data_IF_864103972102
#
_entry.id   IF_864103972102
#
_cell.length_a   1.000
_cell.length_b   1.000
_cell.length_c   1.000
_cell.angle_alpha   90.00
_cell.angle_beta   90.00
_cell.angle_gamma   90.00
#
_symmetry.space_group_name_H-M   'P 1'
#
loop_
_entity.id
_entity.type
_entity.pdbx_description
1 polymer ?
#
# COMPACT_ATOMS: atom_id res chain seq x y z
N UNK A 1 14.35 -15.18 4.81
CA UNK A 1 14.69 -13.78 4.73
C UNK A 1 14.99 -13.24 3.32
N UNK A 2 15.77 -14.22 2.26
CA UNK A 2 16.76 -13.34 1.50
C UNK A 2 15.07 -13.24 0.34
N UNK A 3 14.31 -14.03 -0.15
CA UNK A 3 13.20 -14.48 -0.66
C UNK A 3 11.88 -13.30 -0.34
N UNK A 4 12.25 -12.31 0.94
CA UNK A 4 11.40 -11.85 1.17
C UNK A 4 12.12 -10.27 0.67
N UNK A 5 13.43 -10.00 1.04
CA UNK A 5 13.69 -8.83 0.21
C UNK A 5 14.07 -9.14 -0.83
N UNK A 6 14.61 -9.82 -2.15
CA UNK A 6 13.79 -9.96 -3.37
C UNK A 6 13.21 -9.67 -4.24
N UNK A 7 11.59 -10.15 -3.49
CA UNK A 7 10.27 -9.82 -3.67
C UNK A 7 9.88 -7.87 -3.06
N UNK A 8 10.49 -7.53 -2.31
CA UNK A 8 10.69 -6.05 -1.98
C UNK A 8 11.02 -5.18 -2.84
N UNK A 9 12.45 -5.94 -3.17
CA UNK A 9 12.90 -5.14 -4.41
C UNK A 9 12.66 -5.85 -5.57
N UNK A 10 12.25 -6.24 -6.20
CA UNK A 10 11.04 -6.31 -7.28
C UNK A 10 9.72 -5.78 -7.82
N UNK A 11 9.08 -6.16 -6.67
CA UNK A 11 8.10 -5.25 -6.43
C UNK A 11 7.95 -3.31 -6.49
N UNK A 12 8.79 -2.86 -5.26
CA UNK A 12 8.81 -1.43 -5.28
C UNK A 12 9.97 -0.96 -6.39
N UNK A 13 10.74 -1.71 -6.45
CA UNK A 13 11.77 -1.52 -8.01
C UNK A 13 10.91 -0.92 -9.06
N UNK A 14 10.39 -1.75 -9.32
CA UNK A 14 9.59 -2.03 -10.56
C UNK A 14 8.03 -0.56 -10.56
N UNK A 15 7.46 -0.07 -9.36
CA UNK A 15 6.72 0.89 -8.97
C UNK A 15 7.73 2.35 -9.32
N UNK A 16 8.77 2.24 -8.46
CA UNK A 16 10.07 3.43 -8.56
C UNK A 16 10.31 3.72 -10.03
N UNK A 17 10.39 2.48 -11.04
CA UNK A 17 10.63 2.86 -12.57
C UNK A 17 9.52 3.43 -12.75
N UNK A 18 8.14 3.41 -12.39
CA UNK A 18 7.31 4.21 -13.32
C UNK A 18 7.05 5.75 -13.27
N UNK A 19 7.89 5.85 -11.80
CA UNK A 19 7.88 7.63 -11.58
C UNK A 19 9.46 7.99 -12.44
N UNK A 20 10.01 7.38 -13.20
CA UNK A 20 11.16 7.65 -14.40
C UNK A 20 9.96 7.96 -15.73
N UNK A 21 9.07 9.02 -15.63
CA UNK A 21 8.60 8.98 -16.97
C UNK A 21 9.09 9.38 -18.45
N UNK A 22 10.12 10.12 -18.57
CA UNK A 22 10.81 9.80 -19.77
C UNK A 22 11.40 8.61 -20.09
N UNK A 23 12.49 7.80 -19.26
CA UNK A 23 12.43 6.48 -19.34
C UNK A 23 11.62 5.30 -20.02
N UNK A 24 10.52 5.66 -19.06
CA UNK A 24 9.55 5.05 -19.23
C UNK A 24 8.67 4.75 -20.47
N UNK A 25 8.66 6.11 -21.16
CA UNK A 25 7.80 6.50 -22.37
C UNK A 25 8.88 6.44 -23.65
N UNK A 26 10.24 6.32 -23.25
CA UNK A 26 11.15 6.03 -23.84
C UNK A 26 11.35 4.25 -24.37
N UNK A 27 10.45 3.45 -23.21
CA UNK A 27 10.90 2.36 -23.44
C UNK A 27 9.34 1.49 -24.01
N UNK A 28 8.15 2.37 -23.36
CA UNK A 28 6.77 2.20 -24.91
C UNK A 28 6.93 2.81 -25.34
N UNK A 29 7.80 3.25 -26.07
CA UNK A 29 7.81 3.90 -27.67
C UNK A 29 8.47 2.92 -28.32
N UNK A 30 9.33 1.93 -27.48
CA UNK A 30 10.38 1.02 -28.41
C UNK A 30 9.52 -0.32 -28.63
N UNK A 31 8.86 -0.89 -26.91
CA UNK A 31 8.10 -2.17 -27.14
C UNK A 31 6.49 -2.44 -27.23
N UNK A 32 6.37 -0.69 -27.42
CA UNK A 32 4.53 -0.50 -27.30
C UNK A 32 3.90 -0.66 -25.88
N UNK A 33 2.48 -0.08 -25.83
CA UNK A 33 1.85 -0.10 -24.50
C UNK A 33 1.20 -1.03 -24.08
N UNK A 34 0.68 -1.88 -24.74
CA UNK A 34 0.46 -3.48 -24.39
C UNK A 34 1.59 -4.03 -23.87
N UNK A 35 2.56 -4.24 -24.10
CA UNK A 35 4.17 -5.37 -24.25
C UNK A 35 4.24 -4.49 -22.74
N UNK A 36 4.50 -3.36 -22.87
CA UNK A 36 5.16 -2.89 -21.10
C UNK A 36 4.16 -2.85 -20.35
N UNK A 37 2.83 -2.82 -20.31
CA UNK A 37 1.29 -3.42 -19.73
C UNK A 37 1.83 -4.54 -18.99
N UNK A 38 1.61 -5.11 -19.63
CA UNK A 38 1.88 -6.78 -19.65
C UNK A 38 3.38 -7.06 -18.62
N UNK A 39 4.38 -6.84 -19.32
CA UNK A 39 6.18 -7.27 -18.65
C UNK A 39 5.64 -6.35 -17.37
N UNK A 40 5.24 -5.33 -17.12
CA UNK A 40 5.30 -4.43 -15.95
C UNK A 40 4.55 -5.31 -15.01
N UNK A 41 3.05 -5.75 -15.09
CA UNK A 41 2.48 -6.38 -14.55
C UNK A 41 3.18 -7.69 -14.02
N UNK A 42 3.49 -8.43 -15.13
CA UNK A 42 4.11 -9.69 -14.53
C UNK A 42 5.89 -9.40 -13.74
N UNK A 43 6.22 -8.35 -13.93
CA UNK A 43 6.98 -8.04 -12.78
C UNK A 43 6.57 -7.76 -11.34
N UNK A 44 5.83 -6.94 -11.47
CA UNK A 44 4.62 -6.76 -10.05
C UNK A 44 4.18 -7.73 -9.53
N UNK A 45 3.56 -8.49 -10.24
CA UNK A 45 2.93 -9.95 -9.77
C UNK A 45 4.10 -10.84 -9.42
N UNK A 46 5.00 -11.15 -9.72
CA UNK A 46 6.72 -11.82 -9.37
C UNK A 46 6.83 -11.19 -8.07
N UNK A 47 7.37 -9.89 -7.92
CA UNK A 47 7.50 -9.41 -6.96
C UNK A 47 6.47 -9.77 -5.53
N UNK A 48 5.19 -9.28 -5.67
CA UNK A 48 4.12 -9.56 -4.81
C UNK A 48 4.01 -11.38 -4.72
N UNK A 49 4.15 -12.32 -5.03
CA UNK A 49 4.22 -13.56 -5.16
C UNK A 49 5.47 -14.08 -4.19
N UNK A 50 6.32 -13.45 -4.40
CA UNK A 50 7.79 -13.48 -3.80
C UNK A 50 7.58 -12.82 -2.31
N UNK A 51 6.77 -11.99 -2.21
CA UNK A 51 6.71 -11.25 -0.95
C UNK A 51 5.99 -11.91 0.27
N UNK A 52 4.92 -12.53 -0.54
CA UNK A 52 4.24 -13.56 -0.06
C UNK A 52 4.38 -14.59 0.86
N UNK A 53 5.35 -15.47 -0.46
CA UNK A 53 5.71 -16.65 0.12
C UNK A 53 7.23 -16.87 0.77
N UNK A 54 7.87 -15.29 0.91
CA UNK A 54 9.02 -14.47 1.23
C UNK A 54 8.59 -14.70 2.84
N UNK A 55 7.19 -14.01 3.42
CA UNK A 55 6.83 -13.69 4.39
C UNK A 55 6.53 -14.78 5.02
N UNK A 56 5.76 -15.68 4.52
CA UNK A 56 5.11 -16.93 5.22
C UNK A 56 6.16 -18.56 5.67
N UNK A 57 7.38 -17.73 4.75
CA UNK A 57 8.45 -18.82 4.90
C UNK A 57 9.13 -18.24 5.99
N UNK A 58 9.43 -16.83 6.10
CA UNK A 58 10.19 -15.76 7.44
C UNK A 58 8.87 -16.90 8.72
N UNK A 59 8.20 -16.55 8.46
CA UNK A 59 7.30 -16.60 9.78
C UNK A 59 7.64 -18.60 10.52
N UNK A 60 7.54 -19.20 9.57
CA UNK A 60 7.43 -20.76 9.81
C UNK A 60 9.18 -21.14 10.22
N UNK A 61 9.80 -20.26 9.81
CA UNK A 61 11.31 -20.26 9.97
C UNK A 61 11.43 -19.92 11.56
N UNK A 62 10.70 -19.23 12.37
CA UNK A 62 10.86 -18.40 13.32
C UNK A 62 10.95 -16.56 12.93
N UNK A 63 9.94 -15.90 13.43
CA UNK A 63 10.02 -14.57 13.74
C UNK A 63 11.34 -13.96 14.28
N UNK A 64 12.31 -12.92 13.99
CA UNK A 64 13.34 -12.34 14.38
C UNK A 64 12.94 -11.20 15.31
N UNK A 65 12.45 -11.08 16.15
CA UNK A 65 12.13 -10.01 17.00
C UNK A 65 12.93 -8.96 17.41
N UNK A 66 12.88 -7.72 16.96
CA UNK A 66 13.27 -6.88 17.38
C UNK A 66 12.71 -6.24 18.79
N UNK A 67 11.64 -5.93 18.96
CA UNK A 67 11.14 -4.93 19.95
C UNK A 67 9.48 -5.46 20.13
N UNK A 68 9.16 -5.47 21.49
CA UNK A 68 7.86 -5.42 21.27
C UNK A 68 6.93 -4.48 21.39
N UNK A 69 6.24 -3.88 20.49
CA UNK A 69 5.44 -3.27 20.64
C UNK A 69 4.39 -3.30 21.29
N UNK A 70 4.27 -2.02 21.89
CA UNK A 70 2.80 -1.65 23.39
C UNK A 70 1.67 -2.26 22.61
N UNK A 71 0.59 -2.79 23.87
CA UNK A 71 -0.77 -3.00 22.93
C UNK A 71 -1.41 -2.05 22.21
N UNK A 72 -1.32 -0.89 23.29
CA UNK A 72 -2.33 0.04 23.16
C UNK A 72 -2.22 0.92 21.71
N UNK A 73 -0.63 0.40 20.95
CA UNK A 73 -0.75 1.16 19.46
C UNK A 73 -1.69 0.29 18.69
N UNK A 74 -2.41 -0.84 19.07
CA UNK A 74 -3.49 -1.52 18.51
C UNK A 74 -4.81 -0.44 17.81
N UNK A 75 -4.72 0.55 18.84
CA UNK A 75 -6.26 1.53 18.90
C UNK A 75 -5.78 2.39 18.08
N UNK A 76 -4.13 2.13 17.85
CA UNK A 76 -4.09 3.38 16.82
C UNK A 76 -3.38 2.95 15.26
N UNK A 77 -4.18 1.89 15.35
CA UNK A 77 -3.68 1.33 13.85
C UNK A 77 -5.21 0.96 13.21
N UNK A 78 -5.46 0.29 13.56
CA UNK A 78 -7.18 0.42 13.34
C UNK A 78 -8.12 0.71 12.57
N UNK A 79 -7.88 2.48 13.36
CA UNK A 79 -8.42 3.74 12.51
C UNK A 79 -7.62 4.13 11.86
N UNK A 80 -6.06 4.12 11.08
CA UNK A 80 -5.61 3.98 10.83
C UNK A 80 -5.72 3.41 9.27
N UNK A 81 -6.16 1.97 9.84
CA UNK A 81 -6.16 0.81 8.37
C UNK A 81 -7.68 1.04 7.85
N UNK A 82 -8.49 1.32 8.98
CA UNK A 82 -9.54 1.77 8.38
C UNK A 82 -9.62 3.08 7.60
N UNK A 83 -8.84 3.99 7.68
CA UNK A 83 -8.74 5.22 7.02
C UNK A 83 -8.35 4.66 5.78
N UNK A 84 -7.14 3.89 5.68
CA UNK A 84 -6.63 3.44 4.48
C UNK A 84 -7.18 2.68 3.29
N UNK A 85 -8.39 1.67 4.19
CA UNK A 85 -9.06 1.13 2.83
C UNK A 85 -10.60 1.98 2.80
N UNK A 86 -10.87 3.41 3.53
CA UNK A 86 -11.27 4.61 2.71
C UNK A 86 -10.77 5.45 1.58
N UNK A 87 -9.32 5.69 2.08
CA UNK A 87 -8.55 6.13 0.95
C UNK A 87 -8.27 5.40 -0.07
N UNK A 88 -8.64 4.40 -0.01
CA UNK A 88 -8.22 3.34 -1.56
C UNK A 88 -9.78 3.24 -2.63
N UNK A 89 -10.54 2.96 -1.29
CA UNK A 89 -11.90 3.25 -2.30
C UNK A 89 -12.18 4.10 -2.91
N UNK A 90 -11.99 5.61 -2.63
CA UNK A 90 -11.45 7.19 -3.38
C UNK A 90 -10.78 7.03 -3.94
N UNK A 91 -9.78 6.18 -4.21
CA UNK A 91 -9.49 6.31 -5.49
C UNK A 91 -10.12 5.95 -6.73
N UNK A 92 -11.07 4.98 -6.67
CA UNK A 92 -12.03 4.80 -8.12
C UNK A 92 -12.96 5.22 -7.81
N UNK A 93 -13.33 5.62 -6.85
CA UNK A 93 -15.21 6.14 -6.56
C UNK A 93 -15.02 7.58 -7.03
N UNK A 94 -15.95 8.10 -7.80
CA UNK A 94 -16.58 9.34 -8.04
C UNK A 94 -15.62 10.65 -7.34
N UNK A 95 -15.72 11.76 -7.91
CA UNK A 95 -15.15 12.94 -7.69
C UNK A 95 -16.03 12.88 -6.30
N UNK A 96 -15.25 13.59 -5.05
CA UNK A 96 -15.90 14.43 -4.16
C UNK A 96 -15.13 14.96 -3.45
N UNK A 97 -15.37 15.42 -2.05
CA UNK A 97 -14.53 16.02 -1.43
C UNK A 97 -13.57 15.18 -0.36
N UNK A 98 -13.67 13.88 -0.06
CA UNK A 98 -12.76 12.69 0.29
C UNK A 98 -11.32 12.64 -0.77
N UNK A 99 -11.60 12.43 -1.81
CA UNK A 99 -11.08 12.55 -3.19
C UNK A 99 -10.00 13.63 -3.24
N UNK A 100 -11.06 14.87 -3.08
CA UNK A 100 -10.11 16.08 -3.40
C UNK A 100 -9.38 16.62 -2.53
N UNK A 101 -9.59 16.40 -1.09
CA UNK A 101 -8.65 16.51 0.31
C UNK A 101 -7.75 15.63 0.07
N UNK A 102 -7.59 13.96 -0.28
CA UNK A 102 -6.41 12.86 0.13
C UNK A 102 -5.41 13.88 -1.43
N UNK A 103 -6.08 13.99 -2.45
CA UNK A 103 -5.54 14.85 -3.45
C UNK A 103 -4.93 13.15 -4.50
N UNK A 104 -4.32 12.51 -3.94
CA UNK A 104 -3.22 11.24 -4.42
C UNK A 104 -3.72 9.81 -3.21
N UNK A 105 -5.10 9.44 -3.40
CA UNK A 105 -5.84 8.70 -2.07
C UNK A 105 -5.11 7.47 -2.05
N UNK A 106 -4.99 6.93 -3.50
CA UNK A 106 -3.71 5.45 -3.01
C UNK A 106 -2.18 5.60 -2.45
N UNK A 107 -1.95 6.73 -3.05
CA UNK A 107 -0.25 7.04 -2.28
C UNK A 107 -1.15 7.85 -0.62
N UNK A 108 -2.09 8.00 -0.27
CA UNK A 108 -2.47 8.30 1.36
C UNK A 108 -2.62 6.94 1.74
N UNK A 109 -3.24 5.99 1.46
CA UNK A 109 -3.73 4.92 1.78
C UNK A 109 -2.29 3.84 2.01
N UNK A 110 -1.47 3.75 1.08
CA UNK A 110 -0.30 3.18 0.87
C UNK A 110 0.50 3.01 2.45
N UNK A 111 0.20 4.78 2.29
CA UNK A 111 1.65 5.26 3.44
C UNK A 111 0.43 5.18 5.17
N UNK A 112 -1.06 5.10 5.02
CA UNK A 112 -1.71 4.64 6.43
C UNK A 112 -1.64 3.38 6.61
N UNK A 113 -1.84 2.85 6.02
CA UNK A 113 -1.62 0.97 6.00
C UNK A 113 -0.10 0.37 6.44
N UNK A 114 0.82 0.79 6.07
CA UNK A 114 2.15 0.71 5.84
C UNK A 114 2.57 1.27 7.31
N UNK A 115 2.26 2.66 7.92
CA UNK A 115 2.47 2.94 9.15
C UNK A 115 1.71 2.16 9.89
N UNK A 116 0.65 2.15 10.30
CA UNK A 116 -0.13 1.11 11.53
C UNK A 116 0.03 0.25 11.18
N UNK A 117 0.69 -0.92 10.25
CA UNK A 117 1.44 -1.77 10.33
C UNK A 117 2.73 -1.88 10.70
N UNK A 118 4.05 -0.97 10.56
CA UNK A 118 4.90 -0.69 10.91
C UNK A 118 4.81 -0.72 12.44
N UNK A 119 4.17 0.25 13.32
CA UNK A 119 3.81 0.20 14.43
C UNK A 119 3.48 -0.85 15.46
N UNK A 120 2.84 -1.79 14.58
CA UNK A 120 2.35 -2.81 15.55
C UNK A 120 3.20 -4.21 14.98
N UNK A 121 4.06 -4.21 14.13
CA UNK A 121 4.80 -5.42 14.35
C UNK A 121 6.33 -5.16 14.51
N UNK A 122 7.01 -6.01 15.41
CA UNK A 122 7.96 -5.74 15.91
C UNK A 122 9.34 -6.59 15.78
N UNK A 123 9.05 -7.66 14.57
CA UNK A 123 9.97 -8.44 13.91
C UNK A 123 10.82 -7.87 13.11
N UNK A 124 11.54 -8.40 12.59
CA UNK A 124 12.58 -7.68 11.42
C UNK A 124 11.72 -8.08 10.10
N UNK A 125 11.03 -9.08 9.93
CA UNK A 125 10.50 -8.89 8.66
C UNK A 125 9.34 -8.06 8.24
N UNK A 126 8.28 -7.95 9.64
CA UNK A 126 7.69 -6.80 9.34
C UNK A 126 7.92 -5.53 9.27
N UNK A 127 8.75 -5.29 9.98
CA UNK A 127 9.32 -3.72 9.72
C UNK A 127 10.17 -3.77 8.44
N UNK A 128 11.18 -4.53 7.73
CA UNK A 128 11.76 -4.64 6.73
C UNK A 128 10.38 -4.20 5.58
N UNK A 129 9.36 -5.04 5.50
CA UNK A 129 8.36 -5.09 4.90
C UNK A 129 7.37 -3.67 4.85
N UNK A 130 6.68 -3.63 5.83
CA UNK A 130 6.34 -2.05 6.24
C UNK A 130 6.90 -0.95 6.00
N UNK A 131 8.23 -1.21 6.76
CA UNK A 131 9.24 0.26 6.71
C UNK A 131 9.65 0.48 5.19
N UNK A 132 9.52 -0.36 4.26
CA UNK A 132 10.19 -0.04 2.88
C UNK A 132 9.03 0.42 1.75
N UNK A 133 7.49 -0.50 1.71
CA UNK A 133 6.35 0.07 1.51
C UNK A 133 5.89 1.87 2.28
N UNK A 134 6.32 2.07 3.16
CA UNK A 134 6.51 3.49 4.05
C UNK A 134 7.28 4.41 2.90
N UNK A 135 8.60 4.00 3.18
CA UNK A 135 9.68 4.56 2.24
C UNK A 135 9.70 4.95 1.30
N UNK A 136 8.70 4.06 0.32
CA UNK A 136 8.55 4.00 -1.07
C UNK A 136 7.19 5.32 -1.22
N UNK A 137 6.27 5.05 0.16
CA UNK A 137 5.02 5.81 -0.21
C UNK A 137 5.38 7.65 0.11
N UNK A 138 6.65 7.78 0.82
CA UNK A 138 7.23 9.07 1.07
C UNK A 138 7.56 9.69 -0.42
N UNK A 139 8.85 8.67 -0.90
CA UNK A 139 9.44 8.60 -2.02
C UNK A 139 8.55 9.33 -3.23
N UNK A 140 7.04 8.58 -3.53
CA UNK A 140 6.24 9.00 -4.59
C UNK A 140 5.70 9.92 -4.22
N UNK A 141 5.39 10.34 -2.78
CA UNK A 141 5.07 11.60 -2.72
C UNK A 141 5.75 12.81 -3.57
N UNK A 142 6.58 12.57 -2.46
CA UNK A 142 7.93 13.94 -2.95
C UNK A 142 8.06 14.03 -4.32
N UNK A 143 8.10 12.45 -5.44
CA UNK A 143 8.26 12.35 -6.87
C UNK A 143 7.02 13.24 -7.59
N UNK A 144 5.57 13.04 -6.81
CA UNK A 144 4.35 13.33 -7.67
C UNK A 144 4.66 14.97 -7.55
N UNK A 145 5.17 15.39 -6.56
CA UNK A 145 4.99 16.94 -5.55
C UNK A 145 6.52 17.97 -7.04
N UNK A 146 7.00 17.02 -6.96
CA UNK A 146 8.21 17.42 -7.54
C UNK A 146 8.12 17.46 -9.37
N UNK A 147 6.67 16.85 -10.00
CA UNK A 147 6.92 16.74 -10.99
C UNK A 147 5.51 17.52 -11.51
N UNK A 148 4.96 18.43 -10.59
CA UNK A 148 3.74 19.56 -10.56
C UNK A 148 2.34 18.46 -10.59
N UNK A 149 2.44 17.62 -10.44
CA UNK A 149 0.69 15.93 -10.34
C UNK A 149 0.64 16.87 -8.71
N UNK A 150 -0.56 17.87 -8.99
CA UNK A 150 -1.75 18.53 -7.75
C UNK A 150 -2.78 16.94 -7.44
N UNK A 151 -2.70 16.00 -8.28
CA UNK A 151 -4.05 14.87 -8.05
C UNK A 151 -5.20 15.18 -7.92
N UNK A 152 -6.42 14.83 -7.33
CA UNK A 152 -7.49 15.09 -7.34
C UNK A 152 -7.88 16.73 -7.75
N UNK A 153 -8.96 16.96 -7.94
CA UNK A 153 -9.05 18.59 -7.71
C UNK A 153 -9.75 18.33 -6.14
N UNK A 154 -9.90 19.80 -5.68
CA UNK A 154 -10.50 19.86 -4.80
C UNK A 154 -12.36 20.43 -4.51
N UNK A 155 -12.92 19.48 -4.00
CA UNK A 155 -14.66 19.73 -4.16
C UNK A 155 -14.92 20.13 -2.66
N UNK A 156 -15.84 21.12 -2.30
CA UNK A 156 -15.78 21.37 -1.31
C UNK A 156 -17.31 20.92 -0.40
N UNK A 157 -18.76 20.23 -0.86
CA UNK A 157 -19.21 19.19 -0.86
C UNK A 157 -19.27 17.90 -0.88
N UNK A 158 -20.17 17.61 0.10
CA UNK A 158 -20.00 15.59 0.00
C UNK A 158 -20.87 15.41 -1.05
N UNK A 159 -20.41 14.37 -2.18
CA UNK A 159 -20.64 13.81 -2.97
C UNK A 159 -21.16 12.32 -2.63
N UNK A 160 -21.87 11.75 -3.57
CA UNK A 160 -21.77 10.25 -4.50
C UNK A 160 -21.00 9.33 -4.52
N UNK A 161 -19.22 10.12 -4.41
CA UNK A 161 -17.97 9.57 -4.25
C UNK A 161 -17.44 9.46 -3.08
N UNK A 162 -17.94 10.40 -2.41
CA UNK A 162 -17.90 10.06 -0.56
C UNK A 162 -18.72 8.89 -0.47
N UNK A 163 -19.77 9.11 -0.51
CA UNK A 163 -20.72 8.02 0.36
C UNK A 163 -20.21 6.70 0.22
N UNK A 164 -20.13 6.66 -1.31
CA UNK A 164 -18.76 5.32 -1.70
C UNK A 164 -17.51 4.79 -1.56
N UNK A 165 -16.79 5.93 -1.29
CA UNK A 165 -15.58 5.79 -0.27
C UNK A 165 -15.50 5.56 1.20
N UNK A 166 -16.97 6.13 1.40
CA UNK A 166 -16.81 5.67 3.11
C UNK A 166 -17.36 4.21 3.52
N UNK A 167 -19.14 3.98 2.49
CA UNK A 167 -19.18 2.74 2.46
C UNK A 167 -18.32 1.39 2.03
N UNK A 168 -17.85 1.80 0.51
CA UNK A 168 -17.08 0.33 0.01
C UNK A 168 -15.61 0.20 1.13
N UNK A 169 -15.01 1.18 1.47
CA UNK A 169 -14.08 0.96 2.25
C UNK A 169 -14.35 0.74 3.43
N UNK A 170 -15.12 1.07 4.77
CA UNK A 170 -15.79 0.55 6.11
C UNK A 170 -16.08 -0.86 5.77
N UNK A 171 -17.16 -1.11 4.33
CA UNK A 171 -17.19 -2.49 4.38
C UNK A 171 -15.74 -3.45 4.27
N UNK A 172 -15.14 -3.19 3.26
CA UNK A 172 -13.94 -3.89 3.05
C UNK A 172 -12.82 -4.00 4.19
N UNK A 173 -12.67 -2.82 4.98
CA UNK A 173 -11.66 -3.01 6.20
C UNK A 173 -12.87 -3.90 7.09
N UNK A 174 -14.34 -4.05 7.26
CA UNK A 174 -14.59 -5.04 8.61
C UNK A 174 -14.63 -6.37 7.88
N UNK A 175 -14.67 -6.49 6.81
CA UNK A 175 -14.51 -8.16 6.48
C UNK A 175 -13.21 -8.36 6.37
N UNK A 176 -12.14 -7.65 6.27
CA UNK A 176 -10.90 -8.06 6.28
C UNK A 176 -10.37 -8.03 7.70
N UNK A 177 -10.93 -7.05 9.03
CA UNK A 177 -10.16 -7.32 10.11
C UNK A 177 -11.04 -8.71 10.49
N UNK A 178 -12.21 -9.24 10.33
CA UNK A 178 -12.77 -10.41 10.73
C UNK A 178 -11.95 -11.46 10.33
N UNK A 179 -11.37 -11.38 8.77
CA UNK A 179 -11.20 -12.43 7.90
C UNK A 179 -9.23 -12.23 8.55
N UNK A 180 -9.03 -11.12 9.11
CA UNK A 180 -7.52 -11.12 9.22
C UNK A 180 -7.04 -12.39 10.23
N UNK A 181 -7.44 -12.94 11.32
CA UNK A 181 -6.59 -14.13 11.38
C UNK A 181 -6.77 -15.65 10.12
N UNK A 182 -7.46 -15.19 9.52
CA UNK A 182 -7.52 -16.75 8.08
C UNK A 182 -6.66 -16.26 7.29
N UNK A 183 -6.82 -14.75 7.13
CA UNK A 183 -5.46 -14.39 6.05
C UNK A 183 -4.16 -14.28 6.24
N UNK A 184 -3.94 -14.04 7.66
CA UNK A 184 -2.17 -13.32 7.92
C UNK A 184 -2.02 -13.87 9.11
N UNK A 185 -3.02 -14.96 9.80
CA UNK A 185 -2.42 -16.10 10.82
C UNK A 185 -2.75 -15.50 12.34
N UNK A 186 -3.02 -14.14 12.44
CA UNK A 186 -3.36 -12.87 13.43
C UNK A 186 -4.29 -12.46 13.55
N UNK A 187 -4.79 -12.57 14.85
CA UNK A 187 -5.67 -11.69 15.26
C UNK A 187 -5.90 -10.60 15.99
N UNK A 188 -6.76 -9.61 15.28
CA UNK A 188 -6.47 -8.19 15.99
C UNK A 188 -7.25 -7.86 17.03
N UNK A 189 -8.53 -8.53 16.80
CA UNK A 189 -9.49 -8.29 18.27
C UNK A 189 -9.56 -9.42 19.37
N UNK A 190 -8.33 -9.79 19.52
CA UNK A 190 -8.06 -11.16 20.83
C UNK A 190 -7.04 -10.42 21.85
#
# INVERSE_FOLDING_TARGET
MLILLLGIIIFLGAHVFVTFRPQRAALIERVGLKTYKTGYAAVAATGLLLIIFGFIRYRSEGLIQIWYPPHWLHHVAMPLVWFAFVAFAARRAPAGRIKGWLRHPMLVAIKAWALAHFLVNGDLGGMLLFGSFLAFGVYDRIAVKRRGDAGAPRIDHFTRGDAIALGAGTLVYVIVLLLHPYLFGVAVLA
#
